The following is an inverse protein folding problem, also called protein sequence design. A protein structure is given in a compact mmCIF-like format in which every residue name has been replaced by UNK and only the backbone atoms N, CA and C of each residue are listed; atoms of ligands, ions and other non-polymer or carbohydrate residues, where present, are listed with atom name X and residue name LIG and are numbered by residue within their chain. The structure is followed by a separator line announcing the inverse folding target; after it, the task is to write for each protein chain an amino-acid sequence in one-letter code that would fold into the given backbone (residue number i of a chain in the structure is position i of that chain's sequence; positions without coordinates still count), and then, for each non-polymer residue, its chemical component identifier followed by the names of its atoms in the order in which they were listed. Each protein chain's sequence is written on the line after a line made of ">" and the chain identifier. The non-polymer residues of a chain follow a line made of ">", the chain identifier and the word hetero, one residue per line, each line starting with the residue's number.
data_IF_506916374468
#
_entry.id   IF_506916374468
#
_cell.length_a   1.000
_cell.length_b   1.000
_cell.length_c   1.000
_cell.angle_alpha   90.00
_cell.angle_beta   90.00
_cell.angle_gamma   90.00
#
_symmetry.space_group_name_H-M   'P 1'
#
loop_
_entity.id
_entity.type
_entity.pdbx_description
1 polymer ?
#
# COMPACT_ATOMS: atom_id res chain seq x y z
N UNK A 1 -0.87 53.05 -68.23
CA UNK A 1 -1.44 51.69 -67.75
C UNK A 1 -1.21 50.92 -66.35
N UNK A 2 0.24 51.50 -66.21
CA UNK A 2 1.17 50.34 -65.44
C UNK A 2 0.42 50.74 -63.88
N UNK A 3 0.48 52.62 -63.41
CA UNK A 3 0.06 53.29 -62.21
C UNK A 3 -1.66 51.94 -61.45
N UNK A 4 -1.87 51.76 -62.24
CA UNK A 4 -3.68 50.76 -61.78
C UNK A 4 -3.24 49.52 -61.60
N UNK A 5 -2.59 49.18 -62.20
CA UNK A 5 -2.27 47.38 -61.88
C UNK A 5 -1.23 47.48 -60.88
N UNK A 6 -0.66 48.70 -60.15
CA UNK A 6 1.15 48.85 -59.17
C UNK A 6 -0.55 48.78 -57.98
N UNK A 7 -1.81 49.63 -58.20
CA UNK A 7 -2.39 49.63 -56.96
C UNK A 7 -3.31 48.64 -57.16
N UNK A 8 -4.16 47.64 -58.28
CA UNK A 8 -4.18 46.55 -58.02
C UNK A 8 -3.52 45.54 -57.19
N UNK A 9 -2.17 45.36 -57.39
CA UNK A 9 -1.52 44.53 -57.15
C UNK A 9 -1.26 44.69 -55.28
N UNK A 10 -0.99 45.87 -54.64
CA UNK A 10 -0.69 46.04 -53.37
C UNK A 10 -2.15 46.74 -52.54
N UNK A 11 -3.31 46.36 -53.00
CA UNK A 11 -4.92 45.79 -52.50
C UNK A 11 -5.05 44.20 -52.19
N UNK A 12 -4.62 43.86 -53.23
CA UNK A 12 -4.72 42.42 -52.95
C UNK A 12 -3.76 41.76 -52.09
N UNK A 13 -2.65 42.35 -51.85
CA UNK A 13 -1.61 42.02 -50.68
C UNK A 13 -2.11 42.33 -49.69
N UNK A 14 -2.71 43.47 -49.44
CA UNK A 14 -2.97 44.27 -48.19
C UNK A 14 -4.04 43.22 -47.62
N UNK A 15 -5.41 42.86 -48.70
CA UNK A 15 -5.93 42.18 -48.58
C UNK A 15 -5.90 40.69 -48.33
N UNK A 16 -5.28 39.62 -48.91
CA UNK A 16 -4.47 38.93 -48.44
C UNK A 16 -3.85 38.49 -47.17
N UNK A 17 -3.16 39.65 -46.58
CA UNK A 17 -2.22 39.73 -45.53
C UNK A 17 -3.21 40.10 -44.18
N UNK A 18 -4.66 40.53 -44.58
CA UNK A 18 -5.51 40.67 -43.42
C UNK A 18 -6.11 39.37 -43.25
N UNK A 19 -6.26 38.69 -44.45
CA UNK A 19 -6.97 37.36 -44.73
C UNK A 19 -6.38 36.12 -43.80
N UNK A 20 -4.96 36.31 -44.09
CA UNK A 20 -4.08 35.32 -43.52
C UNK A 20 -3.78 35.68 -41.60
N UNK A 21 -3.67 36.89 -41.42
CA UNK A 21 -3.67 36.73 -40.17
C UNK A 21 -5.13 36.80 -39.27
N UNK A 22 -6.13 37.24 -40.00
CA UNK A 22 -6.98 37.20 -39.18
C UNK A 22 -7.47 35.70 -38.90
N UNK A 23 -7.03 34.46 -40.11
CA UNK A 23 -6.82 32.98 -40.30
C UNK A 23 -6.10 32.54 -39.22
N UNK A 24 -4.77 32.98 -39.18
CA UNK A 24 -4.17 32.59 -38.16
C UNK A 24 -4.33 33.12 -36.50
N UNK A 25 -4.85 34.28 -36.14
CA UNK A 25 -5.71 34.54 -35.17
C UNK A 25 -7.17 33.87 -34.40
N UNK A 26 -7.77 33.07 -35.49
CA UNK A 26 -8.72 32.33 -35.34
C UNK A 26 -8.01 31.07 -34.99
N UNK A 27 -7.22 30.77 -35.79
CA UNK A 27 -6.42 29.69 -35.29
C UNK A 27 -5.90 29.13 -33.94
N UNK A 28 -5.30 30.19 -33.28
CA UNK A 28 -4.62 30.46 -31.95
C UNK A 28 -5.82 30.62 -31.12
N UNK A 29 -6.95 30.73 -31.19
CA UNK A 29 -8.08 31.04 -30.03
C UNK A 29 -8.31 30.11 -30.20
N UNK A 30 -8.73 29.11 -30.96
CA UNK A 30 -9.65 27.78 -31.62
C UNK A 30 -8.88 26.74 -30.43
N UNK A 31 -7.56 26.72 -30.77
CA UNK A 31 -6.17 26.10 -30.04
C UNK A 31 -6.09 26.21 -28.12
N UNK A 32 -6.31 27.08 -28.03
CA UNK A 32 -6.19 28.08 -26.64
C UNK A 32 -7.56 27.04 -25.99
N UNK A 33 -8.51 27.46 -26.35
CA UNK A 33 -10.11 26.97 -26.10
C UNK A 33 -9.91 25.55 -25.92
N UNK A 34 -9.83 24.66 -26.57
CA UNK A 34 -10.12 23.27 -26.76
C UNK A 34 -8.46 22.97 -25.49
N UNK A 35 -7.40 23.33 -25.40
CA UNK A 35 -6.91 23.24 -24.23
C UNK A 35 -6.80 23.63 -23.13
N UNK A 36 -7.72 24.37 -23.09
CA UNK A 36 -8.35 25.10 -21.45
C UNK A 36 -9.66 24.35 -21.48
N UNK A 37 -10.46 23.91 -22.18
CA UNK A 37 -11.66 22.63 -22.20
C UNK A 37 -11.31 21.43 -21.69
N UNK A 38 -10.04 21.12 -22.02
CA UNK A 38 -9.98 19.62 -22.17
C UNK A 38 -8.84 19.61 -20.21
N UNK A 39 -8.39 20.18 -20.31
CA UNK A 39 -7.67 20.69 -18.67
C UNK A 39 -8.66 20.96 -17.86
N UNK A 40 -9.42 21.35 -17.79
CA UNK A 40 -10.91 21.64 -17.37
C UNK A 40 -11.83 20.32 -16.78
N UNK A 41 -11.85 19.73 -18.00
CA UNK A 41 -12.51 18.15 -17.81
C UNK A 41 -11.81 16.90 -16.87
N UNK A 42 -10.15 17.18 -17.17
CA UNK A 42 -9.50 16.34 -16.49
C UNK A 42 -9.22 16.43 -15.11
N UNK A 43 -9.45 17.85 -15.18
CA UNK A 43 -9.32 18.54 -13.38
C UNK A 43 -10.59 17.69 -12.83
N UNK A 44 -11.59 17.84 -13.29
CA UNK A 44 -13.23 17.64 -12.82
C UNK A 44 -13.20 16.05 -12.64
N UNK A 45 -12.59 15.32 -13.84
CA UNK A 45 -12.67 13.87 -13.84
C UNK A 45 -11.40 13.61 -12.50
N UNK A 46 -10.59 14.10 -12.25
CA UNK A 46 -8.98 13.82 -11.49
C UNK A 46 -9.90 14.07 -9.97
N UNK A 47 -10.63 15.16 -9.39
CA UNK A 47 -11.36 15.40 -8.25
C UNK A 47 -12.56 14.45 -8.06
N UNK A 48 -13.16 14.03 -9.49
CA UNK A 48 -14.32 12.54 -8.94
C UNK A 48 -13.47 11.52 -8.44
N UNK A 49 -12.69 11.21 -9.42
CA UNK A 49 -11.93 10.02 -8.93
C UNK A 49 -11.08 10.04 -7.90
N UNK A 50 -10.64 11.39 -7.45
CA UNK A 50 -10.16 11.69 -5.86
C UNK A 50 -11.40 10.83 -4.92
N UNK A 51 -12.07 11.69 -5.30
CA UNK A 51 -13.39 11.54 -4.31
C UNK A 51 -14.05 9.86 -3.79
N UNK A 52 -14.08 8.89 -4.95
CA UNK A 52 -13.64 7.49 -4.97
C UNK A 52 -12.97 6.95 -4.11
N UNK A 53 -11.96 7.34 -4.68
CA UNK A 53 -10.09 6.65 -3.77
C UNK A 53 -10.88 6.81 -2.31
N UNK A 54 -11.06 8.36 -1.86
CA UNK A 54 -11.63 8.71 -0.22
C UNK A 54 -12.54 7.63 0.51
N UNK A 55 -13.86 7.67 -0.47
CA UNK A 55 -14.83 7.00 -0.20
C UNK A 55 -14.06 5.63 0.04
N UNK A 56 -13.35 5.02 -0.96
CA UNK A 56 -12.66 3.56 -0.53
C UNK A 56 -12.09 3.57 0.56
N UNK A 57 -11.46 4.50 0.82
CA UNK A 57 -10.62 4.34 2.55
C UNK A 57 -11.17 4.32 3.22
N UNK A 58 -12.33 5.13 3.35
CA UNK A 58 -13.86 5.66 4.24
C UNK A 58 -14.37 3.97 4.60
N UNK A 59 -14.61 3.78 3.63
CA UNK A 59 -15.10 2.33 3.82
C UNK A 59 -14.51 1.54 4.68
N UNK A 60 -13.36 1.39 4.01
CA UNK A 60 -12.15 0.71 5.05
C UNK A 60 -12.36 0.78 6.61
N UNK A 61 -11.86 1.81 6.76
CA UNK A 61 -12.60 2.23 8.18
C UNK A 61 -13.27 2.05 8.95
N UNK A 62 -14.79 1.99 8.09
CA UNK A 62 -16.04 1.24 9.08
C UNK A 62 -16.30 0.27 8.55
N UNK A 63 -15.21 -0.85 7.82
CA UNK A 63 -15.26 -2.26 7.95
C UNK A 63 -14.51 -2.84 8.95
N UNK A 64 -13.27 -2.18 9.29
CA UNK A 64 -12.39 -2.73 10.29
C UNK A 64 -12.46 -2.00 11.38
N UNK A 65 -14.05 -1.14 11.51
CA UNK A 65 -14.44 -0.30 13.12
C UNK A 65 -15.08 -1.85 13.07
N UNK A 66 -16.51 -2.09 12.36
CA UNK A 66 -17.19 -2.97 12.78
C UNK A 66 -16.59 -4.55 12.98
N UNK A 67 -15.34 -4.73 12.25
CA UNK A 67 -14.44 -6.25 12.51
C UNK A 67 -14.11 -6.51 14.01
N UNK A 68 -13.82 -5.06 14.51
CA UNK A 68 -12.96 -4.79 15.80
C UNK A 68 -14.16 -5.23 17.19
N UNK A 69 -15.06 -5.31 16.82
CA UNK A 69 -16.49 -5.45 17.57
C UNK A 69 -17.02 -6.58 17.09
N UNK A 70 -17.00 -7.36 16.36
CA UNK A 70 -17.46 -8.66 15.85
C UNK A 70 -16.35 -9.86 16.36
N UNK A 71 -15.73 -9.34 15.83
CA UNK A 71 -14.28 -10.54 16.16
C UNK A 71 -13.27 -9.47 16.67
N UNK A 72 -12.92 -9.52 18.02
CA UNK A 72 -12.30 -8.53 18.73
C UNK A 72 -10.67 -9.39 18.75
N UNK A 73 -10.66 -10.65 18.53
CA UNK A 73 -9.55 -11.82 19.25
C UNK A 73 -8.73 -11.91 17.93
N UNK A 74 -9.53 -12.15 17.00
CA UNK A 74 -8.97 -12.39 15.29
C UNK A 74 -8.46 -11.37 14.17
N UNK A 75 -7.51 -11.54 13.41
CA UNK A 75 -7.93 -11.38 12.00
C UNK A 75 -7.43 -12.02 11.43
N UNK A 76 -8.27 -12.60 10.17
CA UNK A 76 -7.85 -13.64 9.10
C UNK A 76 -8.50 -13.03 7.84
N UNK A 77 -8.35 -13.61 6.79
CA UNK A 77 -9.25 -13.88 5.01
C UNK A 77 -10.41 -14.65 5.34
N UNK A 78 -11.06 -14.97 6.20
CA UNK A 78 -12.38 -15.22 5.71
C UNK A 78 -13.70 -14.10 6.43
N UNK A 79 -12.75 -13.22 7.13
CA UNK A 79 -13.57 -12.10 7.67
C UNK A 79 -14.17 -10.86 6.68
N UNK A 80 -15.36 -10.61 7.32
CA UNK A 80 -15.60 -9.52 6.01
C UNK A 80 -15.08 -8.47 5.79
N UNK A 81 -13.92 -7.95 5.83
CA UNK A 81 -12.76 -6.64 5.58
C UNK A 81 -12.22 -7.22 4.58
N UNK A 82 -11.84 -9.14 4.36
CA UNK A 82 -10.95 -9.45 3.50
C UNK A 82 -11.49 -9.38 2.12
N UNK A 83 -12.98 -9.68 2.24
CA UNK A 83 -13.68 -10.00 1.05
C UNK A 83 -14.24 -8.77 0.45
N UNK A 84 -14.06 -7.61 0.91
CA UNK A 84 -13.81 -6.00 0.75
C UNK A 84 -12.80 -5.83 -0.95
N UNK A 85 -12.14 -6.71 -0.74
CA UNK A 85 -10.64 -6.48 -2.40
C UNK A 85 -11.56 -6.75 -3.43
N UNK A 86 -12.42 -5.75 -3.76
CA UNK A 86 -12.79 -5.63 -5.40
C UNK A 86 -12.07 -4.78 -6.56
N UNK A 87 -12.23 -5.63 -7.76
CA UNK A 87 -11.39 -5.10 -9.00
C UNK A 87 -12.22 -4.97 -10.13
N UNK A 88 -11.87 -4.22 -10.42
CA UNK A 88 -12.83 -2.77 -11.46
C UNK A 88 -14.02 -3.12 -12.00
N UNK A 89 -14.41 -3.19 -10.14
CA UNK A 89 -16.07 -2.90 -9.92
C UNK A 89 -16.22 -1.43 -10.54
N UNK A 90 -17.88 -1.64 -11.60
CA UNK A 90 -18.42 -0.05 -11.79
C UNK A 90 -18.68 0.94 -11.34
N UNK A 91 -18.20 1.97 -11.35
CA UNK A 91 -19.08 3.13 -11.20
C UNK A 91 -19.31 3.68 -12.44
N UNK A 92 -20.11 5.07 -11.91
CA UNK A 92 -20.56 5.95 -12.63
C UNK A 92 -19.55 6.65 -13.60
N UNK A 93 -18.92 6.56 -14.53
CA UNK A 93 -18.51 6.75 -15.54
C UNK A 93 -16.69 6.48 -15.37
N UNK A 94 -16.75 5.09 -14.91
CA UNK A 94 -15.73 4.21 -14.82
C UNK A 94 -15.26 3.02 -13.71
N UNK A 95 -14.42 2.91 -13.28
CA UNK A 95 -13.75 1.41 -12.82
C UNK A 95 -13.39 1.61 -11.29
N UNK A 96 -13.39 1.42 -9.96
CA UNK A 96 -12.93 1.24 -8.70
C UNK A 96 -12.47 -0.44 -8.60
N UNK A 97 -11.32 -0.07 -8.22
CA UNK A 97 -10.87 -1.02 -7.29
C UNK A 97 -10.30 -0.69 -5.84
N UNK A 98 -10.43 -1.66 -5.06
CA UNK A 98 -9.84 -1.79 -3.59
C UNK A 98 -9.24 -3.05 -3.15
N UNK A 99 -8.13 -2.98 -2.68
CA UNK A 99 -7.26 -4.13 -1.56
C UNK A 99 -7.26 -3.85 -0.80
N UNK A 100 -7.28 -4.37 0.48
CA UNK A 100 -7.13 -4.95 1.83
C UNK A 100 -6.71 -5.97 2.15
N UNK A 101 -5.48 -5.88 3.24
CA UNK A 101 -4.34 -6.57 3.58
C UNK A 101 -4.25 -6.60 4.45
N UNK A 102 -3.88 -7.47 5.64
CA UNK A 102 -3.23 -7.32 6.64
C UNK A 102 -1.76 -7.05 6.75
N UNK A 103 -1.40 -5.77 7.44
CA UNK A 103 0.28 -5.46 7.71
C UNK A 103 1.05 -6.26 8.57
N UNK A 104 0.92 -6.75 9.11
CA UNK A 104 1.43 -7.80 10.35
C UNK A 104 1.82 -8.73 10.40
N UNK A 105 2.03 -9.54 9.42
CA UNK A 105 1.96 -10.79 8.75
C UNK A 105 3.75 -10.83 8.72
N UNK A 106 4.62 -9.47 9.13
CA UNK A 106 5.69 -9.77 8.92
C UNK A 106 6.45 -9.11 10.61
N UNK A 107 8.23 -9.68 10.71
CA UNK A 107 8.48 -9.12 12.08
C UNK A 107 8.63 -7.53 11.97
N UNK A 108 7.97 -6.69 12.73
CA UNK A 108 8.08 -5.24 12.60
C UNK A 108 9.48 -4.89 13.48
N UNK A 109 10.46 -4.11 12.48
CA UNK A 109 11.79 -3.40 12.85
C UNK A 109 11.81 -2.52 13.69
N UNK A 110 10.66 -1.65 14.40
CA UNK A 110 10.69 -0.88 15.46
C UNK A 110 10.25 -1.57 16.86
N UNK A 111 10.01 -2.79 17.20
CA UNK A 111 9.89 -3.66 17.63
C UNK A 111 11.76 -3.78 18.39
N UNK A 112 12.54 -3.46 17.77
CA UNK A 112 13.82 -3.29 18.48
C UNK A 112 14.26 -1.60 19.06
N UNK A 113 13.67 -1.09 18.34
CA UNK A 113 13.81 0.65 19.32
C UNK A 113 14.25 0.56 20.94
N UNK A 114 13.94 -0.35 21.41
CA UNK A 114 13.36 -0.26 23.16
C UNK A 114 14.47 -1.61 23.48
N UNK A 115 15.20 -2.44 23.05
CA UNK A 115 15.68 -3.37 23.26
C UNK A 115 15.42 -4.34 23.99
N UNK A 116 14.17 -4.71 23.27
CA UNK A 116 13.03 -6.06 24.20
C UNK A 116 13.95 -7.54 23.55
N UNK A 117 14.41 -8.03 24.85
CA UNK A 117 15.05 -9.64 24.50
C UNK A 117 14.76 -10.45 23.50
N UNK A 118 13.15 -10.09 23.39
CA UNK A 118 12.33 -10.63 22.67
C UNK A 118 12.33 -10.99 21.36
N UNK A 119 12.47 -9.30 21.36
CA UNK A 119 12.83 -8.91 19.91
C UNK A 119 13.92 -9.04 19.14
N UNK A 120 15.03 -8.57 19.82
CA UNK A 120 16.56 -9.08 19.34
C UNK A 120 16.64 -10.53 19.10
N UNK A 121 15.96 -11.34 19.78
CA UNK A 121 16.35 -13.02 19.59
C UNK A 121 15.67 -13.46 18.09
N UNK A 122 13.91 -12.72 18.11
CA UNK A 122 13.31 -13.42 17.07
C UNK A 122 14.21 -12.38 16.02
N UNK A 123 14.44 -11.45 15.76
CA UNK A 123 15.34 -10.77 14.95
C UNK A 123 16.74 -11.64 14.61
N UNK A 124 17.28 -12.04 15.63
CA UNK A 124 18.78 -12.60 15.24
C UNK A 124 18.40 -14.43 14.72
N UNK A 125 16.85 -14.31 14.94
CA UNK A 125 16.36 -15.76 14.17
C UNK A 125 16.60 -15.66 12.92
N UNK A 126 15.12 -14.71 12.71
CA UNK A 126 14.67 -14.23 10.88
C UNK A 126 16.24 -13.67 10.49
N UNK A 127 17.60 -13.22 10.92
CA UNK A 127 18.25 -12.62 10.38
C UNK A 127 19.62 -13.62 9.92
N UNK A 128 19.68 -15.12 10.64
CA UNK A 128 20.18 -16.37 10.54
C UNK A 128 20.22 -17.13 9.54
N UNK A 129 18.40 -16.88 9.43
CA UNK A 129 17.89 -17.41 8.71
C UNK A 129 18.46 -17.16 6.92
N UNK A 130 18.11 -15.88 6.80
CA UNK A 130 18.11 -15.16 5.65
C UNK A 130 19.71 -15.24 5.60
N UNK A 131 20.38 -15.74 6.37
CA UNK A 131 21.82 -15.84 6.16
C UNK A 131 22.63 -14.17 6.36
N UNK A 132 22.49 -13.28 7.23
CA UNK A 132 22.91 -12.48 7.92
C UNK A 132 23.91 -12.74 9.07
N UNK A 133 25.00 -12.34 8.86
CA UNK A 133 26.44 -12.06 10.26
C UNK A 133 25.79 -11.62 11.67
N UNK A 134 26.28 -11.79 12.60
CA UNK A 134 26.24 -10.98 13.76
C UNK A 134 26.09 -9.80 13.65
N UNK A 135 27.54 -9.55 12.48
CA UNK A 135 28.05 -7.83 12.36
C UNK A 135 26.19 -7.15 11.96
N UNK A 136 26.04 -7.56 10.98
CA UNK A 136 24.64 -7.25 9.98
C UNK A 136 23.38 -7.08 11.17
N UNK A 137 23.37 -8.04 11.85
CA UNK A 137 22.34 -7.75 13.41
C UNK A 137 22.98 -6.37 14.13
N UNK A 138 23.92 -6.70 14.27
CA UNK A 138 24.76 -5.46 15.14
C UNK A 138 23.75 -3.87 14.75
N UNK A 139 24.33 -4.17 13.55
CA UNK A 139 24.35 -2.64 12.66
C UNK A 139 22.79 -2.39 12.54
N UNK A 140 21.82 -3.40 12.20
CA UNK A 140 20.57 -3.17 11.69
C UNK A 140 20.01 -2.59 13.51
N UNK A 141 20.12 -3.71 14.24
CA UNK A 141 19.49 -2.84 15.95
C UNK A 141 19.95 -1.82 15.96
N UNK A 142 21.09 -1.35 15.94
CA UNK A 142 21.85 0.10 16.40
C UNK A 142 21.15 0.95 15.58
N UNK A 143 20.98 0.81 14.22
CA UNK A 143 20.18 1.75 13.59
C UNK A 143 19.02 1.80 13.65
N UNK A 144 18.24 1.26 13.74
CA UNK A 144 16.49 1.54 14.19
C UNK A 144 16.56 2.18 15.95
N UNK A 145 17.69 1.33 16.79
CA UNK A 145 17.88 2.00 17.95
C UNK A 145 18.27 4.01 18.16
N UNK A 146 19.07 4.45 16.92
CA UNK A 146 19.31 5.81 16.80
C UNK A 146 18.72 6.48 16.27
N UNK A 147 17.76 5.80 14.70
CA UNK A 147 17.23 6.05 13.80
C UNK A 147 15.74 6.17 13.79
N UNK A 148 15.58 5.34 14.67
CA UNK A 148 13.97 4.63 15.05
C UNK A 148 13.09 6.11 15.45
N UNK A 149 11.61 5.69 15.46
CA UNK A 149 10.98 4.50 14.80
C UNK A 149 11.13 5.15 12.61
N UNK A 150 11.66 4.10 12.28
CA UNK A 150 11.79 3.72 11.00
C UNK A 150 10.58 3.53 10.31
N UNK A 151 10.46 4.08 8.72
CA UNK A 151 9.16 4.17 8.14
C UNK A 151 8.94 3.32 6.87
N UNK A 152 10.58 2.97 6.67
CA UNK A 152 10.79 2.04 5.53
C UNK A 152 12.43 1.05 5.68
N UNK A 153 12.19 -0.24 4.98
CA UNK A 153 13.74 -1.00 5.38
C UNK A 153 14.73 -0.57 4.66
N UNK A 154 14.64 0.04 2.88
CA UNK A 154 15.56 0.47 1.87
C UNK A 154 16.85 0.80 2.71
N UNK A 155 16.58 1.56 3.77
CA UNK A 155 18.02 2.02 4.23
C UNK A 155 18.81 1.21 5.00
N UNK A 156 18.44 0.18 5.45
CA UNK A 156 19.30 -1.05 5.87
C UNK A 156 19.80 -1.66 4.66
N UNK A 157 19.39 -1.72 3.36
CA UNK A 157 19.95 -2.22 2.52
C UNK A 157 21.82 -1.17 1.67
N UNK A 158 21.31 0.02 2.13
CA UNK A 158 22.55 1.30 2.69
C UNK A 158 23.27 0.62 3.76
N UNK A 159 23.19 -0.15 4.33
CA UNK A 159 23.94 -0.04 5.34
C UNK A 159 25.08 -0.97 5.12
N UNK A 160 25.17 -1.89 3.98
CA UNK A 160 26.25 -2.37 3.57
C UNK A 160 25.82 -3.89 3.77
N UNK A 161 24.44 -4.02 4.01
CA UNK A 161 24.03 -5.38 4.09
C UNK A 161 24.16 -6.53 2.67
N UNK A 162 24.82 -7.73 2.84
CA UNK A 162 24.66 -8.82 1.57
C UNK A 162 23.75 -8.70 0.57
N UNK A 163 23.34 -8.13 -0.46
CA UNK A 163 22.29 -7.93 -1.34
C UNK A 163 21.13 -9.41 -1.29
N UNK A 164 21.22 -10.59 -1.60
CA UNK A 164 20.87 -11.80 -1.66
C UNK A 164 20.07 -11.65 -0.42
N UNK A 165 20.55 -11.86 1.08
CA UNK A 165 20.14 -11.90 2.30
C UNK A 165 19.36 -10.39 2.88
N UNK A 166 19.61 -9.36 1.90
CA UNK A 166 18.90 -8.05 2.20
C UNK A 166 17.44 -8.64 1.57
N UNK A 167 17.46 -9.43 0.22
CA UNK A 167 15.70 -9.38 -0.51
C UNK A 167 15.30 -10.36 0.06
N UNK A 168 15.59 -11.42 0.90
CA UNK A 168 15.49 -12.41 1.28
C UNK A 168 14.65 -11.52 3.12
N UNK A 169 15.47 -10.53 3.41
CA UNK A 169 15.00 -10.09 4.85
C UNK A 169 14.25 -9.08 4.60
N UNK A 170 13.95 -8.51 3.26
CA UNK A 170 12.92 -7.51 3.36
C UNK A 170 10.85 -8.45 3.21
N UNK A 171 11.14 -9.72 3.08
CA UNK A 171 10.44 -10.45 2.87
C UNK A 171 9.80 -10.98 4.69
N UNK A 172 10.44 -10.85 5.52
CA UNK A 172 10.59 -11.39 6.29
C UNK A 172 10.14 -10.14 7.45
N UNK A 173 10.30 -9.12 7.09
CA UNK A 173 10.38 -7.88 7.90
C UNK A 173 9.24 -6.35 7.40
N UNK A 174 9.01 -5.73 8.21
CA UNK A 174 8.03 -4.68 7.97
C UNK A 174 8.96 -3.56 8.65
N UNK A 175 8.54 -2.19 8.52
CA UNK A 175 8.72 -1.00 9.32
C UNK A 175 7.09 0.29 9.67
N UNK A 176 6.57 -0.98 10.48
CA UNK A 176 4.98 -0.64 10.70
C UNK A 176 5.28 0.76 12.10
N UNK A 177 4.48 1.59 12.10
CA UNK A 177 4.45 2.37 13.07
C UNK A 177 3.63 1.84 14.63
N UNK A 178 4.47 2.07 15.79
CA UNK A 178 4.18 1.63 17.26
C UNK A 178 5.17 0.41 16.90
N UNK A 179 4.67 -0.73 17.86
CA UNK A 179 4.89 -2.25 18.55
C UNK A 179 3.74 -3.00 17.82
N UNK A 180 4.03 -4.04 16.77
CA UNK A 180 2.78 -4.69 16.75
C UNK A 180 3.53 -6.24 16.74
N UNK A 181 2.53 -6.91 16.97
CA UNK A 181 2.30 -8.64 17.21
C UNK A 181 2.40 -8.81 15.30
N UNK A 182 3.13 -10.10 15.39
CA UNK A 182 3.08 -10.81 13.83
C UNK A 182 1.75 -11.95 13.78
N UNK A 183 0.47 -11.55 13.18
CA UNK A 183 -0.51 -12.20 12.97
C UNK A 183 -0.20 -13.42 12.46
N UNK A 184 -0.22 -15.08 12.53
CA UNK A 184 0.51 -15.97 12.35
C UNK A 184 -0.56 -16.66 10.73
N UNK A 185 -1.86 -15.45 10.72
CA UNK A 185 -3.16 -15.91 9.80
C UNK A 185 -2.69 -14.98 8.67
N UNK A 186 -1.96 -13.56 9.09
CA UNK A 186 -1.29 -13.07 7.94
C UNK A 186 0.68 -13.46 7.50
N UNK A 187 0.74 -13.60 8.13
CA UNK A 187 2.49 -14.49 7.98
C UNK A 187 2.62 -15.52 6.64
N UNK A 188 3.51 -15.13 5.98
CA UNK A 188 3.86 -16.01 4.64
C UNK A 188 4.32 -17.18 5.24
N UNK A 189 4.16 -18.18 4.54
CA UNK A 189 5.08 -19.39 4.85
C UNK A 189 6.03 -19.49 5.18
N UNK A 190 6.97 -18.67 4.53
CA UNK A 190 8.81 -18.81 4.68
C UNK A 190 8.89 -18.12 6.38
N UNK A 191 8.04 -17.14 7.17
CA UNK A 191 7.73 -16.62 7.76
C UNK A 191 7.17 -17.13 9.17
N UNK A 192 6.59 -18.42 8.88
CA UNK A 192 5.69 -19.53 9.65
C UNK A 192 7.33 -20.50 9.41
N UNK A 193 7.75 -20.69 8.98
CA UNK A 193 9.29 -21.75 8.97
C UNK A 193 10.06 -20.98 9.93
N UNK A 194 10.13 -19.70 9.84
CA UNK A 194 11.40 -18.86 10.59
C UNK A 194 10.55 -19.38 12.46
N UNK A 195 9.39 -18.76 12.64
CA UNK A 195 8.73 -18.75 13.73
C UNK A 195 8.78 -20.55 14.13
N UNK A 196 8.73 -21.38 13.70
CA UNK A 196 8.31 -22.42 14.37
C UNK A 196 9.56 -23.27 14.65
N UNK A 197 10.54 -23.16 13.44
CA UNK A 197 11.71 -23.78 13.38
C UNK A 197 11.79 -25.16 13.16
N UNK A 198 10.64 -25.47 12.27
CA UNK A 198 10.37 -27.00 12.39
C UNK A 198 9.69 -26.53 10.81
N UNK A 199 9.96 -26.94 9.92
CA UNK A 199 9.72 -27.02 8.48
C UNK A 199 8.61 -27.98 8.51
N UNK A 200 8.34 -28.77 8.52
CA UNK A 200 7.05 -30.08 8.32
C UNK A 200 5.76 -29.11 9.03
N UNK A 201 6.42 -29.21 10.41
CA UNK A 201 4.93 -28.21 10.89
C UNK A 201 4.76 -26.74 10.27
N UNK A 202 5.42 -25.91 9.83
CA UNK A 202 5.00 -24.64 9.32
C UNK A 202 4.61 -25.05 7.96
N UNK A 203 4.67 -26.41 7.46
CA UNK A 203 3.96 -26.24 6.43
C UNK A 203 2.41 -27.24 6.45
N UNK A 204 2.34 -28.24 7.69
CA UNK A 204 1.38 -28.40 7.86
C UNK A 204 0.12 -26.83 8.44
N UNK A 205 0.84 -26.47 9.32
CA UNK A 205 -0.11 -24.73 9.60
C UNK A 205 -0.38 -23.92 7.94
N UNK A 206 0.42 -24.06 7.36
CA UNK A 206 0.19 -23.82 5.80
C UNK A 206 -1.04 -23.76 5.14
N UNK A 207 -1.49 -25.48 5.07
CA UNK A 207 -2.28 -26.10 4.78
C UNK A 207 -3.30 -26.28 5.23
N UNK A 208 -3.40 -26.35 6.84
CA UNK A 208 -4.82 -26.01 7.32
C UNK A 208 -5.45 -24.48 7.27
N UNK A 209 -4.43 -23.36 7.29
CA UNK A 209 -5.15 -22.05 6.95
C UNK A 209 -5.46 -21.99 5.72
N UNK A 210 -4.73 -22.62 4.79
CA UNK A 210 -5.28 -22.23 2.94
C UNK A 210 -6.67 -23.25 3.24
N UNK A 211 -6.95 -24.39 3.79
CA UNK A 211 -8.17 -25.03 4.03
C UNK A 211 -9.22 -24.55 4.85
N UNK A 212 -9.04 -23.77 5.92
CA UNK A 212 -9.73 -23.44 6.51
C UNK A 212 -10.17 -21.89 6.67
N UNK A 213 -9.00 -21.47 5.70
CA UNK A 213 -9.00 -19.63 6.18
C UNK A 213 -8.15 -19.13 6.87
N UNK A 214 -7.73 -19.71 8.07
CA UNK A 214 -7.70 -19.36 9.32
C UNK A 214 -6.93 -20.29 10.15
N UNK A 215 -5.73 -19.88 11.10
CA UNK A 215 -5.79 -20.72 12.18
C UNK A 215 -5.95 -20.25 13.03
N UNK A 216 -5.45 -21.38 14.00
CA UNK A 216 -6.53 -21.00 15.47
C UNK A 216 -5.36 -21.60 16.34
N UNK A 217 -5.40 -20.60 17.83
CA UNK A 217 -4.73 -21.96 19.02
C UNK A 217 -4.82 -23.45 19.13
N UNK A 218 -6.04 -24.08 18.45
CA UNK A 218 -6.24 -25.35 18.82
C UNK A 218 -5.27 -25.89 17.65
N UNK A 219 -4.79 -25.50 16.52
CA UNK A 219 -4.74 -25.85 15.26
C UNK A 219 -2.78 -25.74 15.79
N UNK A 220 -2.48 -25.31 16.30
CA UNK A 220 -1.07 -25.10 17.31
C UNK A 220 -0.76 -26.20 18.22
N UNK A 221 -1.82 -26.48 19.11
CA UNK A 221 -2.36 -27.52 20.20
C UNK A 221 -2.19 -29.07 19.30
N UNK A 222 -3.27 -29.37 18.42
CA UNK A 222 -2.88 -30.37 17.70
C UNK A 222 -1.49 -30.95 16.88
N UNK A 223 -0.77 -29.66 16.81
CA UNK A 223 0.88 -30.40 16.40
C UNK A 223 1.85 -30.06 17.20
N UNK A 224 1.33 -30.34 18.45
CA UNK A 224 2.01 -29.84 19.66
C UNK A 224 2.80 -28.74 19.99
N UNK A 225 2.98 -27.64 19.20
CA UNK A 225 3.11 -26.89 19.09
C UNK A 225 2.63 -25.62 20.47
N UNK A 226 3.70 -24.69 20.64
CA UNK A 226 3.73 -23.36 21.62
C UNK A 226 3.30 -22.45 20.88
N UNK A 227 3.02 -21.08 21.18
CA UNK A 227 2.34 -19.85 20.60
C UNK A 227 4.21 -19.11 20.72
N UNK A 228 5.31 -18.89 19.59
CA UNK A 228 5.97 -18.06 19.62
C UNK A 228 6.30 -16.57 20.56
N UNK A 229 6.93 -15.89 20.50
CA UNK A 229 6.93 -14.98 21.45
C UNK A 229 6.89 -13.71 20.11
N UNK A 230 5.74 -12.55 20.58
CA UNK A 230 5.37 -11.70 19.76
C UNK A 230 4.97 -12.03 18.38
N UNK A 231 3.76 -13.29 19.11
CA UNK A 231 2.70 -13.55 17.69
C UNK A 231 1.92 -13.74 18.15
N UNK A 232 0.64 -13.73 17.49
CA UNK A 232 -0.88 -13.45 17.69
C UNK A 232 -1.43 -14.17 16.71
N UNK A 233 -2.89 -13.80 16.61
CA UNK A 233 -4.08 -14.29 15.86
C UNK A 233 -4.61 -12.50 15.52
N UNK A 234 -4.04 -11.72 15.80
CA UNK A 234 -4.99 -10.60 16.03
C UNK A 234 -4.02 -9.40 15.53
N UNK A 235 -3.61 -8.06 14.17
CA UNK A 235 -3.67 -7.46 14.32
C UNK A 235 -4.48 -6.18 14.26
N UNK A 236 -3.39 -4.83 14.57
CA UNK A 236 -4.18 -3.75 14.54
C UNK A 236 -3.88 -2.89 13.28
N UNK A 237 -2.94 -3.35 12.55
CA UNK A 237 -2.65 -2.42 11.45
C UNK A 237 -3.37 -2.93 9.85
N UNK A 238 -3.54 -2.75 8.95
CA UNK A 238 -4.12 -2.73 7.75
C UNK A 238 -3.54 -1.89 6.44
N UNK A 239 -3.24 -2.75 5.66
CA UNK A 239 -2.86 -1.79 4.68
C UNK A 239 -3.91 -1.63 3.52
N UNK A 240 -4.37 0.10 2.73
CA UNK A 240 -5.55 -0.14 1.98
C UNK A 240 -5.06 0.10 0.36
N UNK A 241 -4.95 0.04 -0.17
CA UNK A 241 -5.48 0.31 -1.38
C UNK A 241 -6.25 0.96 -2.28
N UNK A 242 -6.53 2.04 -3.00
CA UNK A 242 -7.71 2.38 -3.65
C UNK A 242 -7.25 2.81 -5.07
N UNK A 243 -8.32 2.82 -5.77
CA UNK A 243 -7.53 3.27 -7.48
C UNK A 243 -9.25 3.49 -7.64
N UNK A 244 -9.49 4.73 -8.52
CA UNK A 244 -10.27 4.73 -9.53
C UNK A 244 -9.97 5.38 -10.85
N UNK A 245 -10.85 5.24 -11.50
CA UNK A 245 -10.29 5.54 -12.75
C UNK A 245 -11.65 6.15 -13.44
N UNK A 246 -12.00 7.35 -14.21
CA UNK A 246 -13.16 7.75 -14.17
C UNK A 246 -12.68 8.37 -16.03
N UNK A 247 -13.22 7.93 -17.10
CA UNK A 247 -12.97 8.59 -18.23
C UNK A 247 -11.33 7.84 -18.85
N UNK A 248 -10.37 8.62 -18.87
CA UNK A 248 -9.41 8.50 -19.01
C UNK A 248 -8.16 8.67 -17.84
N UNK A 249 -8.81 9.58 -16.55
CA UNK A 249 -8.21 10.01 -15.40
C UNK A 249 -8.51 8.73 -14.38
N UNK A 250 -7.06 8.57 -14.17
CA UNK A 250 -6.93 7.51 -12.42
C UNK A 250 -6.04 8.30 -11.88
N UNK A 251 -6.71 7.98 -10.26
CA UNK A 251 -6.33 8.16 -9.20
C UNK A 251 -6.09 7.11 -8.64
N UNK A 252 -4.83 6.82 -7.50
CA UNK A 252 -5.00 5.80 -6.63
C UNK A 252 -4.40 6.66 -5.37
N UNK A 253 -4.20 5.94 -4.19
CA UNK A 253 -3.61 5.62 -3.18
C UNK A 253 -3.66 4.60 -2.22
N UNK A 254 -2.36 4.65 -1.81
CA UNK A 254 -2.21 3.73 -0.32
C UNK A 254 -2.25 4.07 1.14
N UNK A 255 -3.10 3.22 2.05
CA UNK A 255 -2.71 3.80 3.26
C UNK A 255 -2.75 3.15 4.17
N UNK A 256 -1.95 3.58 5.52
CA UNK A 256 -2.09 2.22 6.47
C UNK A 256 -3.02 2.79 7.62
N UNK A 257 -4.04 1.86 7.70
CA UNK A 257 -5.08 2.36 8.89
C UNK A 257 -4.62 1.50 9.91
N UNK A 258 -4.65 2.15 11.43
CA UNK A 258 -4.75 1.29 12.55
C UNK A 258 -5.72 1.71 13.40
N UNK A 259 -5.90 0.12 13.98
CA UNK A 259 -7.20 0.49 14.95
C UNK A 259 -6.61 0.63 16.51
N UNK A 260 -7.08 1.08 17.16
CA UNK A 260 -6.97 1.16 18.73
C UNK A 260 -7.86 1.07 19.72
N UNK A 261 -7.76 0.09 20.84
CA UNK A 261 -8.75 0.15 21.75
C UNK A 261 -8.28 1.25 22.83
N UNK A 262 -9.31 2.58 22.71
CA UNK A 262 -8.81 3.39 23.79
C UNK A 262 -8.84 2.43 25.29
N UNK A 263 -8.67 3.14 26.50
CA UNK A 263 -8.63 2.97 27.80
C UNK A 263 -10.17 3.22 28.45
N UNK A 264 -10.78 4.09 27.34
CA UNK A 264 -12.39 4.39 27.68
C UNK A 264 -13.61 3.44 27.14
N UNK A 265 -12.77 2.37 25.97
CA UNK A 265 -13.35 1.25 25.98
C UNK A 265 -14.06 1.37 24.62
N UNK A 266 -13.44 2.81 23.90
CA UNK A 266 -13.97 2.82 22.34
C UNK A 266 -12.74 2.60 21.81
N UNK A 267 -13.64 2.04 20.56
CA UNK A 267 -12.66 2.28 19.05
C UNK A 267 -12.29 2.98 18.35
N UNK A 268 -10.98 3.57 18.32
CA UNK A 268 -10.37 4.32 17.18
C UNK A 268 -10.07 3.62 16.31
N UNK A 269 -10.61 3.95 15.02
CA UNK A 269 -9.99 3.42 13.66
C UNK A 269 -9.60 4.78 12.84
N UNK A 270 -8.27 4.80 12.32
CA UNK A 270 -7.87 5.90 11.85
C UNK A 270 -7.04 5.77 10.63
N UNK A 271 -7.06 6.29 9.38
CA UNK A 271 -5.70 6.31 8.61
C UNK A 271 -4.37 7.09 9.68
N UNK A 272 -3.35 6.50 9.05
CA UNK A 272 -1.88 6.96 10.25
C UNK A 272 -0.69 7.38 9.34
N UNK A 273 -1.10 7.02 7.47
CA UNK A 273 0.03 6.90 7.14
C UNK A 273 -0.83 6.64 5.75
N UNK A 274 -0.17 7.63 4.46
CA UNK A 274 -0.75 7.90 3.46
C UNK A 274 0.29 8.02 2.25
N UNK A 275 0.18 7.06 1.42
CA UNK A 275 1.12 7.34 0.10
C UNK A 275 0.58 7.32 -1.67
N UNK A 276 0.90 8.17 -2.13
CA UNK A 276 0.09 8.25 -3.65
C UNK A 276 1.36 8.17 -4.63
N UNK A 277 1.02 7.86 -5.76
CA UNK A 277 1.68 7.06 -6.91
C UNK A 277 2.75 6.43 -6.94
N UNK A 278 4.46 7.21 -7.18
CA UNK A 278 5.74 6.21 -7.02
C UNK A 278 6.45 6.20 -5.34
N UNK A 279 5.34 6.88 -4.49
CA UNK A 279 5.86 6.65 -3.21
C UNK A 279 5.11 5.53 -2.36
N UNK A 280 4.33 4.52 -3.46
CA UNK A 280 3.48 3.94 -2.55
C UNK A 280 4.65 2.31 -2.46
N UNK A 281 5.10 1.86 -0.91
CA UNK A 281 5.58 1.09 -0.58
C UNK A 281 5.44 -0.57 -0.64
N UNK A 282 6.51 -1.03 -1.22
CA UNK A 282 6.15 -2.54 -1.94
C UNK A 282 5.54 -3.29 -0.90
N UNK A 283 5.42 -2.64 0.49
CA UNK A 283 4.33 -3.88 0.94
C UNK A 283 2.50 -3.74 1.24
N UNK A 284 2.72 -2.27 0.24
CA UNK A 284 0.97 -2.35 0.06
C UNK A 284 0.54 -3.39 -0.84
N UNK A 285 -0.67 -4.17 -0.70
CA UNK A 285 -1.35 -4.57 -1.27
C UNK A 285 -1.56 -4.19 -3.04
N UNK A 286 -0.91 -5.20 -3.89
CA UNK A 286 -1.70 -5.25 -5.09
C UNK A 286 -2.75 -5.84 -5.58
N UNK A 287 -3.73 -4.51 -6.40
CA UNK A 287 -4.82 -5.04 -6.99
C UNK A 287 -4.94 -6.54 -7.38
N UNK A 288 -5.99 -7.28 -6.80
CA UNK A 288 -6.48 -8.22 -7.74
C UNK A 288 -6.66 -7.95 -9.55
N UNK A 289 -6.38 -9.23 -9.81
CA UNK A 289 -6.69 -8.82 -11.34
C UNK A 289 -8.28 -9.17 -11.42
N UNK A 290 -8.40 -8.32 -12.21
CA UNK A 290 -9.96 -8.57 -12.63
C UNK A 290 -10.66 -10.28 -12.90
N UNK A 291 -11.29 -10.24 -12.51
CA UNK A 291 -11.90 -11.79 -13.15
C UNK A 291 -13.28 -11.20 -14.23
#
# INVERSE_FOLDING_TARGET
>A
MSRREDEAGMILVNVLMFVAIASGLVLLLINREEIALDRALRTREAARALAVVRGGELSAVVALRRDMVAAPNEDNQTEPWAKLSESAAPIEGGTFDLAIADAEGRFNLNMLRNGDAGAIVLFQTIAKDVGLSAEDVVKAVTYVRLYGPVTDIRPLRMAGLEPQATARLERLVTALPGATAINLNAADPEMLQVLFRDPLAAQRLAEIRARNGKLTLKDLGDLNLSLPWGTGFRSNTFWVRTRATIGTTSQQAAVLIQRVLRQDGKIAVGVVERWRGASVPPDAPGFVAGR
#
